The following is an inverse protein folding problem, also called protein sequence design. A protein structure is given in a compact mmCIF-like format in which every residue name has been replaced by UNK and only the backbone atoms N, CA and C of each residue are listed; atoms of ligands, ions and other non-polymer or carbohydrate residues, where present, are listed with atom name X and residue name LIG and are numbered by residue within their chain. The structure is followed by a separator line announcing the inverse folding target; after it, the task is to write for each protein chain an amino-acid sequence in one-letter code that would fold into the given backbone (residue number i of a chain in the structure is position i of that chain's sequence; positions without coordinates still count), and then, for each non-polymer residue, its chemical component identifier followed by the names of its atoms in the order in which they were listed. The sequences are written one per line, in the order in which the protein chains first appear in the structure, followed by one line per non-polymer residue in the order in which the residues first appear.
data_IF_745641259769
#
_entry.id   IF_745641259769
#
_cell.length_a   1.000
_cell.length_b   1.000
_cell.length_c   1.000
_cell.angle_alpha   90.00
_cell.angle_beta   90.00
_cell.angle_gamma   90.00
#
_symmetry.space_group_name_H-M   'P 1'
#
loop_
_entity.id
_entity.type
_entity.pdbx_description
1 polymer ?
#
# COMPACT_ATOMS: atom_id res chain seq x y z
N UNK A 1 6.85 33.21 60.51
CA UNK A 1 5.75 33.52 59.97
C UNK A 1 5.80 32.76 58.58
N UNK A 2 4.63 31.92 58.69
CA UNK A 2 4.82 31.06 57.01
C UNK A 2 4.18 31.64 55.91
N UNK A 3 5.08 30.87 55.01
CA UNK A 3 4.84 31.10 53.27
C UNK A 3 3.74 29.44 53.20
N UNK A 4 2.65 30.70 52.83
CA UNK A 4 0.98 29.76 52.44
C UNK A 4 1.77 28.67 51.29
N UNK A 5 1.83 27.65 51.85
CA UNK A 5 1.64 26.16 50.88
C UNK A 5 0.18 26.20 50.46
N UNK A 6 0.01 26.85 48.74
CA UNK A 6 -1.02 26.89 47.96
C UNK A 6 -1.17 25.19 47.25
N UNK A 7 -1.68 24.64 48.88
CA UNK A 7 -1.85 22.99 48.48
C UNK A 7 -2.90 23.84 46.77
N UNK A 8 -2.81 22.73 45.34
CA UNK A 8 -3.82 22.86 44.65
C UNK A 8 -4.92 21.88 44.53
N UNK A 9 -5.76 22.25 45.61
CA UNK A 9 -6.71 21.37 46.00
C UNK A 9 -7.93 20.68 44.76
N UNK A 10 -7.53 21.55 43.68
CA UNK A 10 -8.30 20.77 42.36
C UNK A 10 -8.02 19.31 41.79
N UNK A 11 -6.79 18.99 42.00
CA UNK A 11 -5.90 17.32 41.76
C UNK A 11 -6.74 16.55 42.30
N UNK A 12 -7.30 16.98 43.94
CA UNK A 12 -8.23 16.09 44.77
C UNK A 12 -9.54 16.32 44.66
N UNK A 13 -10.01 17.22 43.51
CA UNK A 13 -11.36 17.13 43.26
C UNK A 13 -11.52 15.97 42.47
N UNK A 14 -13.13 15.47 42.71
CA UNK A 14 -13.56 14.12 41.51
C UNK A 14 -13.61 14.51 40.29
N UNK A 15 -13.90 15.83 39.87
CA UNK A 15 -14.24 16.15 38.37
C UNK A 15 -12.16 16.61 37.94
N UNK A 16 -11.50 15.97 38.22
CA UNK A 16 -10.34 16.39 38.09
C UNK A 16 -9.37 15.32 36.87
N UNK A 17 -9.13 15.66 35.78
CA UNK A 17 -8.58 14.93 34.83
C UNK A 17 -10.03 14.36 33.28
N UNK A 18 -11.11 15.39 34.03
CA UNK A 18 -12.21 15.15 33.39
C UNK A 18 -12.16 15.64 31.47
N UNK A 19 -10.88 16.75 31.40
CA UNK A 19 -10.68 17.46 30.29
C UNK A 19 -8.92 16.49 29.49
N UNK A 20 -8.70 15.22 30.18
CA UNK A 20 -7.72 14.72 29.77
C UNK A 20 -8.35 13.93 28.23
N UNK A 21 -8.16 14.25 27.09
CA UNK A 21 -8.26 13.54 25.74
C UNK A 21 -7.02 12.85 25.30
N UNK A 22 -6.12 12.86 25.32
CA UNK A 22 -4.55 12.53 24.94
C UNK A 22 -4.39 11.18 24.91
N UNK A 23 -5.47 10.38 25.82
CA UNK A 23 -5.78 8.82 26.01
C UNK A 23 -6.32 8.17 25.05
N UNK A 24 -7.19 9.01 24.47
CA UNK A 24 -8.16 8.58 23.59
C UNK A 24 -7.80 8.51 22.35
N UNK A 25 -6.18 9.82 21.91
CA UNK A 25 -6.10 9.37 20.86
C UNK A 25 -4.74 8.49 20.30
N UNK A 26 -4.68 8.34 19.11
CA UNK A 26 -3.35 7.23 18.87
C UNK A 26 -2.04 7.72 19.08
N UNK A 27 -1.16 7.05 20.81
CA UNK A 27 -0.03 7.74 20.65
C UNK A 27 1.04 8.39 19.24
N UNK A 28 1.04 9.62 19.33
CA UNK A 28 1.98 10.19 18.67
C UNK A 28 3.18 9.77 18.11
N UNK A 29 4.09 9.03 17.26
CA UNK A 29 4.91 8.14 16.47
C UNK A 29 6.09 9.39 16.82
N UNK A 30 7.27 9.53 16.64
CA UNK A 30 8.27 10.50 16.47
C UNK A 30 8.05 10.84 14.55
N UNK A 31 7.90 12.34 14.80
CA UNK A 31 8.04 12.58 13.35
C UNK A 31 8.70 12.45 12.40
N UNK A 32 8.01 11.35 11.41
CA UNK A 32 9.05 10.87 10.38
C UNK A 32 9.74 12.42 9.37
N UNK A 33 11.01 11.93 8.95
CA UNK A 33 11.03 12.84 8.31
C UNK A 33 11.25 12.73 7.30
N UNK A 34 10.11 13.66 6.52
CA UNK A 34 9.31 13.45 5.17
C UNK A 34 10.78 12.73 4.08
N UNK A 35 11.78 12.64 3.79
CA UNK A 35 12.47 12.65 2.90
C UNK A 35 13.17 10.92 2.68
N UNK A 36 12.84 10.38 4.07
CA UNK A 36 12.97 8.92 3.93
C UNK A 36 12.12 8.13 3.90
N UNK A 37 11.13 7.57 2.88
CA UNK A 37 10.03 6.32 2.62
C UNK A 37 11.36 4.96 3.92
N UNK A 38 10.62 5.20 5.12
CA UNK A 38 11.16 3.45 5.78
C UNK A 38 10.04 2.43 5.41
N UNK A 39 10.73 1.53 5.38
CA UNK A 39 10.03 0.57 5.34
C UNK A 39 9.28 0.30 6.86
N UNK A 40 7.98 -0.27 6.73
CA UNK A 40 7.04 -0.67 8.00
C UNK A 40 7.77 -2.00 8.51
N UNK A 41 7.25 -2.67 9.56
CA UNK A 41 7.61 -4.16 9.53
C UNK A 41 6.29 -4.74 8.67
N UNK A 42 6.46 -5.59 8.00
CA UNK A 42 5.26 -6.96 7.32
C UNK A 42 4.85 -7.53 8.59
N UNK A 43 3.39 -7.62 8.75
CA UNK A 43 2.81 -8.53 9.26
C UNK A 43 2.93 -9.87 8.49
N UNK A 44 3.21 -10.86 9.10
CA UNK A 44 3.17 -11.68 8.39
C UNK A 44 1.83 -12.91 8.58
N UNK A 45 0.71 -12.27 9.56
CA UNK A 45 0.08 -13.14 10.06
C UNK A 45 -0.37 -13.72 11.29
N UNK A 46 -1.66 -14.52 11.10
CA UNK A 46 -1.83 -15.71 12.18
C UNK A 46 -2.74 -16.43 11.75
N UNK A 47 -2.55 -17.83 12.17
CA UNK A 47 -3.50 -19.07 11.65
C UNK A 47 -5.18 -18.73 11.05
N UNK A 48 -5.53 -17.29 11.70
CA UNK A 48 -7.16 -16.73 11.65
C UNK A 48 -7.30 -15.32 10.76
N UNK A 49 -6.01 -14.87 10.44
CA UNK A 49 -6.21 -13.35 9.68
C UNK A 49 -4.60 -13.79 8.89
N UNK A 50 -5.32 -13.51 7.55
CA UNK A 50 -3.70 -13.26 7.01
C UNK A 50 -2.97 -12.23 7.36
N UNK A 51 -1.73 -11.68 6.73
CA UNK A 51 -1.03 -10.76 6.78
C UNK A 51 -1.36 -9.28 5.84
N UNK A 52 -0.14 -8.48 5.53
CA UNK A 52 -0.15 -7.73 4.92
C UNK A 52 -0.26 -8.16 3.47
N UNK A 53 -1.88 -8.05 2.59
CA UNK A 53 -1.20 -8.36 1.29
C UNK A 53 -1.77 -6.77 0.32
N UNK A 54 -1.11 -7.06 -1.15
CA UNK A 54 -1.23 -6.20 -1.94
C UNK A 54 -2.58 -6.76 -3.31
N UNK A 55 -3.19 -6.29 -3.31
CA UNK A 55 -3.93 -6.39 -4.69
C UNK A 55 -3.60 -5.37 -5.77
N UNK A 56 -3.30 -6.20 -6.74
CA UNK A 56 -2.55 -5.18 -7.78
C UNK A 56 -3.72 -5.42 -8.82
N UNK A 57 -3.94 -4.39 -9.61
CA UNK A 57 -4.59 -4.14 -10.69
C UNK A 57 -3.70 -3.80 -11.99
N UNK A 58 -3.45 -4.23 -13.08
CA UNK A 58 -3.08 -3.58 -14.21
C UNK A 58 -4.03 -3.33 -15.43
N UNK A 59 -3.65 -2.54 -16.00
CA UNK A 59 -4.19 -2.55 -17.55
C UNK A 59 -3.43 -2.09 -18.51
N UNK A 60 -3.76 -1.67 -19.58
CA UNK A 60 -3.38 -0.96 -20.66
C UNK A 60 -4.32 0.93 -20.39
N UNK A 61 -5.56 0.65 -19.84
CA UNK A 61 -6.00 2.54 -19.87
C UNK A 61 -6.15 2.55 -17.81
N UNK A 62 -5.06 3.82 -17.92
CA UNK A 62 -4.81 4.37 -16.90
C UNK A 62 -6.31 4.59 -16.12
N UNK A 63 -7.41 5.14 -16.87
CA UNK A 63 -8.41 5.75 -16.16
C UNK A 63 -9.12 4.41 -15.78
N UNK A 64 -9.17 3.01 -16.39
CA UNK A 64 -10.02 2.21 -15.88
C UNK A 64 -9.15 1.26 -14.68
N UNK A 65 -7.91 1.63 -14.06
CA UNK A 65 -6.84 0.78 -13.28
C UNK A 65 -7.41 1.74 -11.77
N UNK A 66 -7.34 3.27 -12.38
CA UNK A 66 -7.65 4.18 -11.30
C UNK A 66 -9.10 3.97 -10.48
N UNK A 67 -9.90 4.16 -11.33
CA UNK A 67 -11.61 3.97 -11.24
C UNK A 67 -11.73 2.41 -10.23
N UNK A 68 -10.99 1.22 -10.97
CA UNK A 68 -10.92 0.34 -10.12
C UNK A 68 -10.39 0.32 -8.41
N UNK A 69 -9.43 0.35 -8.93
CA UNK A 69 -8.34 1.10 -7.79
C UNK A 69 -9.59 1.79 -6.47
N UNK A 70 -10.21 3.29 -6.77
CA UNK A 70 -10.63 3.76 -5.92
C UNK A 70 -12.11 3.15 -5.53
N UNK A 71 -12.61 2.11 -5.83
CA UNK A 71 -13.43 0.89 -6.14
C UNK A 71 -13.49 0.16 -5.08
N UNK A 72 -11.97 -0.60 -5.20
CA UNK A 72 -11.49 -1.61 -4.29
C UNK A 72 -11.00 -0.54 -3.28
N UNK A 73 -10.82 0.56 -2.90
CA UNK A 73 -10.31 1.28 -1.74
C UNK A 73 -11.75 1.68 -0.74
N UNK A 74 -12.61 1.59 -1.60
CA UNK A 74 -13.87 2.34 -0.91
C UNK A 74 -14.84 1.08 -0.65
N UNK A 75 -14.36 0.22 -1.11
CA UNK A 75 -14.98 -1.02 -0.32
C UNK A 75 -14.77 -1.53 0.42
N UNK A 76 -13.32 -2.10 0.79
CA UNK A 76 -12.49 -2.43 1.68
C UNK A 76 -12.78 -1.24 3.34
N UNK A 77 -12.81 -0.09 2.96
CA UNK A 77 -13.43 0.94 4.11
C UNK A 77 -14.53 0.53 4.57
N UNK A 78 -15.57 0.37 3.65
CA UNK A 78 -16.85 0.24 3.58
C UNK A 78 -17.19 -1.48 4.38
N UNK A 79 -16.10 -2.24 4.15
CA UNK A 79 -15.96 -3.59 4.60
C UNK A 79 -15.30 -3.98 6.00
N UNK A 80 -14.86 -2.23 6.76
CA UNK A 80 -14.35 -2.58 7.72
C UNK A 80 -12.80 -2.80 7.93
N UNK A 81 -12.25 -3.17 6.76
CA UNK A 81 -11.19 -3.65 6.14
C UNK A 81 -9.70 -2.73 6.50
N UNK A 82 -8.96 -2.60 7.07
CA UNK A 82 -7.95 -1.73 7.09
C UNK A 82 -6.82 -1.56 5.99
N UNK A 83 -6.94 -0.51 5.29
CA UNK A 83 -6.10 0.09 3.95
C UNK A 83 -4.58 0.56 4.64
N UNK A 84 -3.66 0.19 4.57
CA UNK A 84 -1.99 0.71 4.81
C UNK A 84 -2.10 1.68 4.35
N UNK A 85 -1.88 1.65 2.86
CA UNK A 85 -1.49 2.55 1.43
C UNK A 85 -2.28 2.05 0.04
N UNK A 86 -2.84 3.13 -0.56
CA UNK A 86 -2.78 2.76 -1.63
C UNK A 86 -1.88 3.62 -2.64
N UNK A 87 -1.17 3.08 -3.33
CA UNK A 87 -0.08 3.68 -4.52
C UNK A 87 0.18 3.57 -5.51
N UNK A 88 0.59 4.18 -6.68
CA UNK A 88 1.08 3.75 -8.19
C UNK A 88 2.61 2.99 -8.24
N UNK A 89 2.27 2.06 -9.49
CA UNK A 89 3.29 1.53 -9.55
C UNK A 89 4.12 2.13 -10.99
N UNK A 90 5.17 2.41 -11.41
CA UNK A 90 5.78 3.18 -12.47
C UNK A 90 5.36 2.09 -13.42
N UNK A 91 4.89 3.30 -14.72
CA UNK A 91 4.54 2.71 -15.98
C UNK A 91 5.58 2.34 -16.53
N UNK A 92 4.52 1.36 -17.53
CA UNK A 92 5.62 0.38 -18.75
C UNK A 92 5.62 0.48 -19.45
N UNK A 93 5.90 0.83 -20.68
CA UNK A 93 6.21 1.03 -21.86
C UNK A 93 6.47 0.00 -22.57
N UNK A 94 5.79 -0.66 -23.43
CA UNK A 94 6.40 -1.64 -24.30
C UNK A 94 6.13 -1.19 -26.00
N UNK A 95 6.71 -1.76 -26.61
CA UNK A 95 6.82 -1.56 -28.23
C UNK A 95 6.66 -2.79 -28.91
N UNK A 96 5.41 -2.67 -29.28
CA UNK A 96 5.13 -3.64 -30.20
C UNK A 96 5.32 -3.49 -31.78
N UNK A 97 6.47 -4.75 -32.04
CA UNK A 97 7.16 -4.87 -33.23
C UNK A 97 6.41 -5.54 -34.09
N UNK A 98 5.84 -5.54 -35.32
CA UNK A 98 5.46 -6.73 -36.02
C UNK A 98 6.38 -7.12 -37.29
N UNK A 99 6.29 -8.31 -38.56
CA UNK A 99 7.07 -8.51 -39.04
C UNK A 99 6.37 -8.20 -40.01
N UNK A 100 6.84 -7.75 -41.07
CA UNK A 100 6.61 -7.29 -42.58
C UNK A 100 6.29 -8.84 -43.17
N UNK A 101 5.38 -8.82 -43.67
CA UNK A 101 4.57 -9.93 -45.01
C UNK A 101 5.99 -11.11 -45.90
N UNK A 102 6.70 -9.99 -46.62
CA UNK A 102 7.86 -10.12 -47.55
C UNK A 102 8.76 -10.04 -46.84
N UNK A 103 9.19 -9.52 -45.99
CA UNK A 103 10.87 -9.35 -45.39
C UNK A 103 10.86 -9.49 -44.12
N UNK A 104 12.13 -9.76 -43.65
CA UNK A 104 12.82 -10.42 -42.24
C UNK A 104 12.94 -8.80 -41.27
N UNK A 105 12.45 -7.56 -41.97
CA UNK A 105 12.71 -6.28 -40.57
C UNK A 105 11.88 -6.19 -39.60
N UNK A 106 11.55 -6.18 -38.78
CA UNK A 106 10.77 -5.47 -37.59
C UNK A 106 10.57 -3.74 -37.99
N UNK A 107 9.05 -3.73 -37.63
CA UNK A 107 8.57 -2.64 -37.85
C UNK A 107 7.57 -2.06 -36.62
N UNK A 108 7.67 -0.81 -36.43
CA UNK A 108 7.29 -0.67 -34.89
C UNK A 108 5.48 -0.44 -35.40
N UNK A 109 4.50 -1.35 -34.62
CA UNK A 109 2.92 -0.95 -35.09
C UNK A 109 2.65 -0.02 -33.81
N UNK A 110 2.70 -0.44 -32.62
CA UNK A 110 2.43 0.70 -31.48
C UNK A 110 3.00 0.56 -30.31
N UNK A 111 2.61 1.04 -29.60
CA UNK A 111 3.28 1.31 -28.52
C UNK A 111 2.25 1.47 -26.93
N UNK A 112 2.52 0.29 -26.23
CA UNK A 112 1.41 -0.08 -24.98
C UNK A 112 1.59 0.80 -24.26
N UNK A 113 1.11 1.83 -23.20
CA UNK A 113 1.56 1.85 -21.66
C UNK A 113 0.77 1.10 -20.63
N UNK A 114 1.78 -0.04 -19.93
CA UNK A 114 1.08 -0.71 -18.30
C UNK A 114 1.03 0.19 -17.41
N UNK A 115 -0.20 0.55 -16.92
CA UNK A 115 -0.43 0.85 -15.78
C UNK A 115 -1.00 -0.25 -14.52
N UNK A 116 -0.05 0.52 -13.38
CA UNK A 116 -0.58 -0.76 -12.40
C UNK A 116 -0.76 0.54 -11.26
N UNK A 117 -1.91 -0.13 -10.45
CA UNK A 117 -2.52 0.35 -9.08
C UNK A 117 -2.75 -0.56 -8.14
N UNK A 118 -2.01 -0.80 -6.67
CA UNK A 118 -1.95 -1.58 -5.78
C UNK A 118 -2.56 -0.99 -4.88
N UNK A 119 -3.95 -2.28 -3.74
CA UNK A 119 -4.12 -1.15 -2.76
C UNK A 119 -3.76 -2.68 -1.57
N UNK A 120 -2.62 -2.05 -0.27
CA UNK A 120 -2.08 -2.97 0.23
C UNK A 120 -3.40 -2.47 1.65
N UNK A 121 -3.74 -4.08 1.67
CA UNK A 121 -4.51 -4.43 3.44
C UNK A 121 -3.91 -4.86 4.34
N UNK A 122 -4.47 -4.75 5.25
CA UNK A 122 -4.09 -5.28 6.82
C UNK A 122 -5.46 -6.04 7.59
N UNK A 123 -4.94 -7.26 8.02
CA UNK A 123 -6.37 -8.07 8.89
C UNK A 123 -7.62 -8.66 8.52
N UNK A 124 -7.18 -8.87 7.36
CA UNK A 124 -7.84 -9.86 6.45
C UNK A 124 -7.87 -11.19 6.99
N UNK A 125 -9.56 -11.57 7.69
CA UNK A 125 -9.56 -12.54 8.44
C UNK A 125 -10.04 -13.77 7.54
N UNK A 126 -9.01 -14.93 7.97
CA UNK A 126 -9.18 -16.57 6.46
C UNK A 126 -10.63 -16.41 6.27
N UNK A 127 -12.22 -16.81 7.17
CA UNK A 127 -13.14 -16.54 6.65
C UNK A 127 -13.75 -15.37 5.62
N UNK A 128 -13.12 -13.97 5.52
CA UNK A 128 -13.66 -12.97 5.35
C UNK A 128 -13.14 -12.57 3.95
N UNK A 129 -11.68 -13.67 3.45
CA UNK A 129 -10.54 -13.22 2.15
C UNK A 129 -11.24 -13.83 1.20
N UNK A 130 -12.56 -15.30 1.25
CA UNK A 130 -13.05 -15.48 0.14
C UNK A 130 -13.66 -14.41 -0.49
N UNK A 131 -14.98 -14.24 0.47
CA UNK A 131 -16.04 -13.43 0.19
C UNK A 131 -15.57 -11.67 -0.68
N UNK A 132 -14.49 -11.42 -0.14
CA UNK A 132 -14.23 -9.76 -0.52
C UNK A 132 -13.16 -10.60 -1.91
N UNK A 133 -12.60 -11.57 -2.37
CA UNK A 133 -11.96 -12.44 -3.48
C UNK A 133 -12.84 -12.70 -4.51
N UNK A 134 -14.48 -12.80 -3.57
CA UNK A 134 -14.79 -13.20 -5.06
C UNK A 134 -15.99 -12.21 -5.18
N UNK A 135 -16.12 -10.89 -4.13
CA UNK A 135 -16.70 -9.65 -4.74
C UNK A 135 -15.81 -8.79 -5.44
N UNK A 136 -14.62 -8.32 -5.32
CA UNK A 136 -13.47 -7.78 -6.04
C UNK A 136 -13.56 -8.45 -8.04
N UNK A 137 -13.34 -10.22 -7.74
CA UNK A 137 -13.79 -10.99 -9.13
C UNK A 137 -14.89 -10.59 -10.04
N UNK A 138 -15.99 -10.67 -9.17
CA UNK A 138 -17.24 -10.27 -9.71
C UNK A 138 -17.66 -9.13 -10.33
N UNK A 139 -16.74 -8.04 -9.95
CA UNK A 139 -16.67 -6.69 -10.14
C UNK A 139 -15.88 -6.26 -11.07
N UNK A 140 -14.88 -7.72 -11.45
CA UNK A 140 -13.71 -6.85 -12.58
C UNK A 140 -13.89 -6.52 -13.72
N UNK A 141 -13.37 -5.16 -13.63
CA UNK A 141 -13.60 -4.57 -15.36
C UNK A 141 -12.91 -5.28 -16.46
N UNK A 142 -13.43 -5.58 -17.58
CA UNK A 142 -12.62 -5.76 -18.65
C UNK A 142 -11.40 -5.03 -19.20
N UNK A 143 -10.25 -6.01 -19.45
CA UNK A 143 -8.58 -5.52 -19.94
C UNK A 143 -8.01 -5.16 -18.32
N UNK A 144 -8.83 -5.03 -16.81
CA UNK A 144 -8.11 -5.05 -15.75
C UNK A 144 -7.60 -6.52 -15.85
N UNK A 145 -6.24 -6.61 -15.10
CA UNK A 145 -6.20 -7.95 -14.60
C UNK A 145 -6.11 -7.66 -13.06
N UNK A 146 -6.20 -8.57 -12.32
CA UNK A 146 -6.24 -8.83 -10.56
C UNK A 146 -5.23 -9.67 -10.18
N UNK A 147 -4.57 -9.21 -9.40
CA UNK A 147 -2.94 -9.78 -8.72
C UNK A 147 -3.55 -10.11 -7.59
N UNK A 148 -3.89 -10.93 -6.49
CA UNK A 148 -3.74 -10.46 -5.20
C UNK A 148 -2.45 -11.70 -4.40
N UNK A 149 -1.86 -11.07 -3.82
CA UNK A 149 -0.43 -11.62 -3.03
C UNK A 149 0.12 -10.98 -1.94
N UNK A 150 0.87 -11.71 -1.35
CA UNK A 150 1.30 -11.45 0.47
C UNK A 150 2.49 -10.30 0.14
N UNK A 151 3.10 -9.03 0.76
CA UNK A 151 3.34 -8.26 0.69
C UNK A 151 4.73 -8.58 1.23
N UNK A 152 5.95 -8.94 0.01
CA UNK A 152 6.96 -8.93 0.46
C UNK A 152 8.22 -7.48 0.33
N UNK A 153 9.42 -7.61 0.61
CA UNK A 153 10.26 -6.97 0.80
C UNK A 153 10.88 -6.04 -0.46
N UNK A 154 10.57 -7.18 -1.31
CA UNK A 154 11.12 -7.13 -2.73
C UNK A 154 9.73 -5.81 -3.52
N UNK A 155 8.57 -5.90 -3.33
CA UNK A 155 7.96 -5.12 -3.46
C UNK A 155 7.80 -3.75 -2.93
N UNK A 156 8.18 -3.93 -1.85
CA UNK A 156 8.96 -2.70 -1.40
C UNK A 156 9.96 -1.88 -1.93
N UNK A 157 11.13 -2.82 -2.20
CA UNK A 157 12.38 -2.28 -3.11
C UNK A 157 11.75 -2.19 -4.42
N UNK A 158 11.04 -2.63 -5.19
CA UNK A 158 10.49 -2.57 -6.43
C UNK A 158 10.14 -0.80 -7.03
N UNK A 159 9.53 -0.32 -5.52
CA UNK A 159 9.11 1.39 -5.81
C UNK A 159 10.20 2.10 -5.80
N UNK A 160 11.60 1.42 -5.11
CA UNK A 160 12.45 2.58 -5.27
C UNK A 160 13.70 2.35 -6.58
N UNK A 161 14.28 3.79 -6.80
CA UNK A 161 15.43 3.65 -7.78
C UNK A 161 16.32 2.38 -7.54
N UNK A 162 17.45 1.88 -8.46
CA UNK A 162 18.21 1.13 -8.14
C UNK A 162 19.49 1.81 -7.38
N UNK A 163 20.50 1.66 -6.94
CA UNK A 163 21.55 2.28 -6.50
C UNK A 163 23.28 1.29 -7.27
N UNK A 164 22.94 1.67 -8.75
CA UNK A 164 24.29 0.77 -9.14
C UNK A 164 25.62 1.18 -8.75
N UNK A 165 25.44 1.79 -7.50
CA UNK A 165 27.19 2.50 -7.35
C UNK A 165 27.32 0.63 -5.73
N UNK A 166 25.82 0.92 -5.38
CA UNK A 166 25.91 -0.28 -4.34
C UNK A 166 25.93 -1.50 -4.77
N UNK A 167 25.43 -1.89 -6.20
CA UNK A 167 25.20 -3.34 -6.99
C UNK A 167 26.67 -3.68 -7.13
N UNK A 168 27.39 -2.33 -7.96
CA UNK A 168 29.19 -2.68 -8.00
C UNK A 168 30.17 -3.27 -6.84
N UNK A 169 29.85 -2.43 -5.93
CA UNK A 169 30.96 -2.13 -4.93
C UNK A 169 30.42 -3.59 -4.01
N UNK A 170 29.25 -4.46 -4.10
CA UNK A 170 28.37 -6.00 -3.32
C UNK A 170 29.43 -6.66 -4.64
N UNK A 171 29.40 -6.34 -5.80
CA UNK A 171 29.70 -7.52 -6.72
C UNK A 171 31.17 -7.29 -6.78
N UNK A 172 31.83 -6.21 -6.17
CA UNK A 172 33.54 -6.01 -5.99
C UNK A 172 33.57 -7.06 -4.46
N UNK A 173 32.88 -7.20 -3.96
CA UNK A 173 33.23 -7.38 -2.68
C UNK A 173 33.04 -9.29 -2.52
N UNK A 174 32.32 -9.85 -3.59
CA UNK A 174 31.65 -11.23 -3.90
C UNK A 174 33.03 -11.92 -5.05
#
# INVERSE_FOLDING_TARGET
NGLLSCQRHYKSHPAHGIGRYKYLLPKEGPKKKKDKVQMKEINVGTDHEYGDLNIQMTSYDMCLVEQFASYVHKLCNSLSIRVIESYAMPTKTNEVLYLEEKGSKMQLDAVLTTHQRVVQITGLSSTFAPILLEIIQSNQPEGVHLLMKEHTEADFKSRLKSRPELEELLAQMS
#
